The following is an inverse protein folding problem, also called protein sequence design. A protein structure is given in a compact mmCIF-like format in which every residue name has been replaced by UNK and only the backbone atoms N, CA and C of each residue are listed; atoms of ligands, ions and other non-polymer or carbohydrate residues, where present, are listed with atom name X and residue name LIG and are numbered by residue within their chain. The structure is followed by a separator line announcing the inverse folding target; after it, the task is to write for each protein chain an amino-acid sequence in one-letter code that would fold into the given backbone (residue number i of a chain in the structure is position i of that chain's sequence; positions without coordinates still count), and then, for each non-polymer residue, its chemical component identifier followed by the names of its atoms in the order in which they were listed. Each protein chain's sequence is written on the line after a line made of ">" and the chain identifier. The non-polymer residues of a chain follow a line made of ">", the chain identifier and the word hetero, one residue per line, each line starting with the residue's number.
data_IF_979549273835
#
_entry.id   IF_979549273835
#
_cell.length_a   1.000
_cell.length_b   1.000
_cell.length_c   1.000
_cell.angle_alpha   90.00
_cell.angle_beta   90.00
_cell.angle_gamma   90.00
#
_symmetry.space_group_name_H-M   'P 1'
#
loop_
_entity.id
_entity.type
_entity.pdbx_description
1 polymer ?
#
# COMPACT_ATOMS: atom_id res chain seq x y z
N UNK A 1 -20.22 -6.31 -1.24
CA UNK A 1 -18.94 -6.93 -1.50
C UNK A 1 -17.88 -5.87 -0.85
N UNK A 2 -16.69 -5.94 -0.53
CA UNK A 2 -16.26 -4.50 -0.70
C UNK A 2 -15.21 -4.33 -2.01
N UNK A 3 -15.91 -3.35 -2.41
CA UNK A 3 -16.03 -2.61 -3.77
C UNK A 3 -14.25 -1.96 -3.79
N UNK A 4 -13.74 -1.50 -3.08
CA UNK A 4 -12.53 -0.55 -2.86
C UNK A 4 -12.29 0.01 -1.39
N UNK A 5 -11.11 -0.03 -1.72
CA UNK A 5 -9.98 0.44 -0.20
C UNK A 5 -9.62 2.39 -0.87
N UNK A 6 -9.76 3.36 -0.05
CA UNK A 6 -9.37 4.61 -0.48
C UNK A 6 -8.59 5.29 0.02
N UNK A 7 -7.32 5.60 -0.16
CA UNK A 7 -6.48 6.47 0.05
C UNK A 7 -6.63 8.17 0.50
N UNK A 8 -6.67 8.78 1.24
CA UNK A 8 -6.73 10.24 1.21
C UNK A 8 -4.78 10.79 1.01
N UNK A 9 -4.77 10.95 0.23
CA UNK A 9 -3.65 11.62 -0.62
C UNK A 9 -3.29 12.84 -1.14
N UNK A 10 -2.01 13.47 -0.38
CA UNK A 10 -1.74 14.97 -1.04
C UNK A 10 -1.22 15.20 -2.39
N UNK A 11 -0.69 13.71 -2.68
CA UNK A 11 -0.42 13.68 -4.25
C UNK A 11 -0.81 12.36 -4.79
N UNK A 12 -2.08 11.80 -4.81
CA UNK A 12 -2.48 10.16 -5.33
C UNK A 12 -1.88 10.12 -6.25
N UNK A 13 -0.85 10.66 -7.45
CA UNK A 13 0.05 9.79 -8.58
C UNK A 13 1.23 8.97 -8.07
N UNK A 14 1.36 10.25 -6.48
CA UNK A 14 3.00 9.72 -6.22
C UNK A 14 2.56 8.31 -5.77
N UNK A 15 1.85 8.39 -4.96
CA UNK A 15 1.11 6.78 -4.03
C UNK A 15 0.99 6.33 -4.51
N UNK A 16 -0.16 6.45 -6.22
CA UNK A 16 -0.62 5.22 -6.87
C UNK A 16 0.85 4.72 -7.86
N UNK A 17 1.44 5.22 -8.04
CA UNK A 17 2.72 4.28 -8.40
C UNK A 17 3.17 3.68 -7.63
N UNK A 18 3.60 4.09 -6.36
CA UNK A 18 4.31 3.26 -4.88
C UNK A 18 3.22 1.71 -5.18
N UNK A 19 2.14 1.78 -5.26
CA UNK A 19 1.12 0.79 -4.50
C UNK A 19 1.38 -0.38 -6.02
N UNK A 20 0.69 0.18 -7.32
CA UNK A 20 1.22 -0.10 -8.65
C UNK A 20 2.27 -0.74 -8.89
N UNK A 21 3.38 -0.60 -8.49
CA UNK A 21 4.33 -0.95 -9.01
C UNK A 21 4.74 -2.57 -7.41
N UNK A 22 4.31 -1.77 -6.27
CA UNK A 22 3.97 -2.99 -5.47
C UNK A 22 3.91 -4.14 -5.32
N UNK A 23 2.29 -4.09 -5.97
CA UNK A 23 1.14 -4.74 -5.84
C UNK A 23 1.07 -5.41 -7.75
N UNK A 24 1.96 -5.28 -8.67
CA UNK A 24 2.06 -5.64 -9.69
C UNK A 24 0.29 -5.15 -10.65
N UNK A 25 -0.55 -3.90 -10.05
CA UNK A 25 -1.88 -3.71 -10.64
C UNK A 25 -1.53 -2.35 -11.33
N UNK A 26 -2.35 -2.09 -12.38
CA UNK A 26 -2.22 -1.51 -13.71
C UNK A 26 -3.58 -0.37 -13.15
N UNK A 27 -3.11 1.22 -13.37
CA UNK A 27 -4.06 2.28 -13.11
C UNK A 27 -5.07 1.79 -14.63
N UNK A 28 -6.63 2.24 -13.64
CA UNK A 28 -7.40 2.17 -14.33
C UNK A 28 -7.79 3.73 -14.48
N UNK A 29 -9.26 3.68 -15.52
CA UNK A 29 -9.50 4.95 -15.71
C UNK A 29 -10.40 5.66 -14.64
N UNK A 30 -9.90 6.76 -14.65
CA UNK A 30 -10.13 7.71 -13.18
C UNK A 30 -10.57 9.26 -13.66
N UNK A 31 -11.21 9.71 -12.50
CA UNK A 31 -11.51 11.46 -13.11
C UNK A 31 -10.17 11.63 -12.87
N UNK A 32 -10.09 13.49 -13.47
CA UNK A 32 -8.55 13.93 -13.00
C UNK A 32 -8.20 14.16 -11.38
N UNK A 33 -6.74 14.15 -11.22
CA UNK A 33 -6.11 14.14 -10.27
C UNK A 33 -6.84 12.89 -8.85
N UNK A 34 -7.33 12.19 -9.59
CA UNK A 34 -7.71 10.62 -9.57
C UNK A 34 -6.99 9.25 -9.52
N UNK A 35 -6.68 8.43 -9.18
CA UNK A 35 -5.73 7.61 -9.83
C UNK A 35 -6.78 6.25 -8.74
N UNK A 36 -7.24 5.40 -9.68
CA UNK A 36 -7.72 3.61 -9.23
C UNK A 36 -6.68 3.05 -9.52
N UNK A 37 -6.09 1.90 -9.16
CA UNK A 37 -5.60 0.42 -9.33
C UNK A 37 -6.73 -0.76 -9.28
N UNK A 38 -6.86 -1.36 -10.21
CA UNK A 38 -8.10 -2.68 -10.41
C UNK A 38 -8.80 -1.55 -11.30
N UNK A 39 -10.63 -2.91 -11.42
CA UNK A 39 -11.27 -2.63 -12.24
C UNK A 39 -12.38 -3.37 -11.09
N UNK A 40 -13.69 -2.53 -11.69
CA UNK A 40 -15.04 -2.43 -10.85
C UNK A 40 -14.79 -4.46 -11.05
N UNK A 41 -15.20 -5.24 -10.27
CA UNK A 41 -15.47 -6.97 -10.15
C UNK A 41 -14.78 -7.65 -10.42
N UNK A 42 -13.23 -7.18 -10.20
CA UNK A 42 -11.91 -7.66 -9.85
C UNK A 42 -12.23 -8.42 -8.37
N UNK A 43 -11.14 -9.50 -8.56
CA UNK A 43 -11.33 -10.23 -7.17
C UNK A 43 -11.03 -9.67 -5.94
N UNK A 44 -9.94 -8.85 -5.79
CA UNK A 44 -9.33 -8.33 -5.22
C UNK A 44 -10.23 -6.70 -5.18
N UNK A 45 -10.28 -6.05 -4.15
CA UNK A 45 -11.17 -4.30 -4.01
C UNK A 45 -10.26 -3.84 -4.58
N UNK A 46 -10.61 -2.73 -5.72
CA UNK A 46 -10.17 -1.78 -6.18
C UNK A 46 -9.27 -0.82 -5.14
N UNK A 47 -8.21 -0.19 -5.61
CA UNK A 47 -7.60 0.57 -4.37
C UNK A 47 -7.74 2.23 -5.45
N UNK A 48 -8.64 3.21 -4.32
CA UNK A 48 -8.26 4.83 -4.52
C UNK A 48 -7.19 5.47 -3.72
N UNK A 49 -7.36 6.37 -4.96
CA UNK A 49 -6.21 7.26 -4.37
C UNK A 49 -6.51 8.81 -4.63
N UNK A 50 -7.54 9.25 -3.75
CA UNK A 50 -8.11 10.59 -3.80
C UNK A 50 -7.47 11.89 -3.14
N UNK A 51 -7.15 12.67 -3.98
CA UNK A 51 -6.91 13.78 -3.16
C UNK A 51 -7.15 14.64 -2.50
N UNK A 52 -6.93 15.24 -0.95
CA UNK A 52 -7.13 15.94 -0.19
C UNK A 52 -6.22 16.63 0.47
N UNK A 53 -6.62 17.97 0.67
CA UNK A 53 -5.82 19.35 1.42
C UNK A 53 -4.94 18.83 2.50
N UNK A 54 -5.03 18.09 3.67
CA UNK A 54 -4.67 18.09 4.41
C UNK A 54 -3.57 16.77 4.36
N UNK A 55 -2.32 16.84 5.09
CA UNK A 55 -1.64 15.69 5.23
C UNK A 55 -2.23 14.35 6.36
N UNK A 56 -1.50 13.59 5.68
CA UNK A 56 -1.93 12.46 7.33
C UNK A 56 -1.13 12.08 8.62
N UNK A 57 -1.84 12.61 9.39
CA UNK A 57 -1.75 13.06 10.90
C UNK A 57 -2.15 11.70 11.80
N UNK A 58 -1.14 10.82 12.54
CA UNK A 58 -1.32 10.05 13.58
C UNK A 58 -1.10 8.65 12.14
N UNK A 59 -1.39 7.76 13.10
CA UNK A 59 -1.00 6.00 12.83
C UNK A 59 -2.62 5.60 12.22
N UNK A 60 -2.40 5.25 10.67
CA UNK A 60 -3.52 4.21 10.20
C UNK A 60 -4.22 3.47 11.39
N UNK A 61 -5.51 3.34 11.41
CA UNK A 61 -6.24 2.52 12.21
C UNK A 61 -6.66 1.13 11.19
N UNK A 62 -6.91 1.48 10.21
CA UNK A 62 -7.00 -0.36 9.56
C UNK A 62 -5.45 -0.36 8.39
N UNK A 63 -5.02 -1.46 8.18
CA UNK A 63 -3.49 -1.52 7.81
C UNK A 63 -4.15 -2.26 6.48
N UNK A 64 -3.48 -2.37 5.31
CA UNK A 64 -3.48 -3.26 4.49
C UNK A 64 -2.26 -4.53 5.11
N UNK A 65 -2.42 -5.86 4.57
CA UNK A 65 -1.24 -6.89 4.78
C UNK A 65 -0.97 -7.15 3.11
N UNK A 66 -0.38 -7.28 3.07
CA UNK A 66 0.63 -7.55 1.67
C UNK A 66 1.77 -9.36 1.85
N UNK A 67 1.29 -10.06 1.74
CA UNK A 67 1.77 -11.26 1.21
C UNK A 67 3.04 -11.04 0.24
N UNK A 68 4.34 -11.32 0.88
CA UNK A 68 5.60 -11.45 -0.33
C UNK A 68 6.23 -13.02 0.00
N UNK A 69 7.18 -13.24 -0.77
CA UNK A 69 7.92 -14.62 -0.96
C UNK A 69 8.93 -14.33 -0.16
N UNK A 70 9.54 -13.23 -0.01
CA UNK A 70 11.35 -12.80 0.98
C UNK A 70 10.63 -11.66 1.92
N UNK A 71 10.80 -11.14 2.88
CA UNK A 71 9.94 -9.71 3.37
C UNK A 71 11.30 -9.34 3.33
N UNK A 72 12.65 -9.65 3.66
CA UNK A 72 13.79 -8.55 3.06
C UNK A 72 14.21 -8.50 1.36
N UNK A 73 13.74 -9.09 0.53
CA UNK A 73 13.93 -8.26 -0.80
C UNK A 73 12.54 -7.15 -0.93
N UNK A 74 11.35 -7.94 -0.09
CA UNK A 74 10.26 -6.76 0.15
C UNK A 74 10.42 -5.53 0.25
N UNK A 75 11.25 -5.60 1.42
CA UNK A 75 11.56 -4.14 2.28
C UNK A 75 12.78 -3.29 1.06
N UNK A 76 13.30 -3.85 0.85
CA UNK A 76 14.62 -3.59 0.01
C UNK A 76 13.96 -2.64 -1.38
N UNK A 77 12.63 -3.49 -1.89
CA UNK A 77 11.72 -2.95 -3.19
C UNK A 77 11.12 -1.84 -2.65
N UNK A 78 10.45 -2.11 -1.67
CA UNK A 78 9.41 -0.62 -1.15
C UNK A 78 10.53 0.70 -0.76
N UNK A 79 11.73 0.56 -0.09
CA UNK A 79 12.35 1.32 -0.13
C UNK A 79 12.72 1.88 -1.08
N UNK A 80 13.00 1.65 -2.39
CA UNK A 80 13.61 2.10 -3.36
C UNK A 80 11.90 2.49 -4.62
N UNK A 81 10.77 1.70 -3.54
CA UNK A 81 10.25 2.41 -4.40
C UNK A 81 9.28 3.98 -4.05
N UNK A 82 10.34 4.15 -2.77
CA UNK A 82 9.91 5.89 -1.80
C UNK A 82 8.95 5.63 -0.43
N UNK A 83 9.26 4.60 -0.36
CA UNK A 83 8.27 4.13 1.32
C UNK A 83 9.71 3.97 2.05
N UNK A 84 9.26 3.25 3.39
CA UNK A 84 10.13 3.27 4.61
C UNK A 84 9.89 2.39 5.40
N UNK A 85 10.65 1.56 5.90
CA UNK A 85 10.65 0.75 7.47
C UNK A 85 10.13 1.87 8.42
N UNK A 86 9.05 1.34 9.56
CA UNK A 86 8.87 1.71 10.86
C UNK A 86 9.61 1.48 12.05
N UNK A 87 10.84 0.13 11.89
CA UNK A 87 11.60 -0.13 12.94
C UNK A 87 10.88 -1.45 13.02
N UNK A 88 9.57 -1.83 13.45
CA UNK A 88 8.86 -2.65 13.98
C UNK A 88 8.49 -3.92 13.21
N UNK A 89 9.20 -4.93 13.53
CA UNK A 89 8.94 -5.96 12.81
C UNK A 89 9.39 -7.37 14.10
N UNK A 90 7.90 -8.53 13.58
CA UNK A 90 7.52 -9.43 14.64
C UNK A 90 8.10 -10.23 13.76
N UNK A 91 8.61 -11.60 14.43
CA UNK A 91 9.04 -13.06 13.93
C UNK A 91 8.23 -14.10 14.47
N UNK A 92 7.41 -14.60 13.85
CA UNK A 92 6.54 -16.19 14.67
C UNK A 92 7.13 -17.27 14.03
N UNK A 93 6.46 -18.53 14.46
CA UNK A 93 6.62 -19.38 13.60
C UNK A 93 6.08 -19.94 12.57
N UNK A 94 5.06 -18.91 12.52
CA UNK A 94 4.67 -19.50 11.19
C UNK A 94 5.02 -18.45 9.86
N UNK A 95 5.94 -17.45 10.36
CA UNK A 95 6.49 -16.48 9.02
C UNK A 95 6.55 -14.72 10.05
N UNK A 96 6.97 -13.77 9.45
CA UNK A 96 7.32 -12.70 9.25
C UNK A 96 6.26 -11.53 9.28
N UNK A 97 6.18 -10.95 10.26
CA UNK A 97 5.20 -9.36 9.78
C UNK A 97 6.31 -8.32 9.78
N UNK A 98 6.59 -7.31 9.10
CA UNK A 98 7.53 -6.09 9.26
C UNK A 98 6.16 -5.05 8.89
N UNK A 99 6.31 -3.81 9.81
CA UNK A 99 5.68 -3.05 9.07
C UNK A 99 5.91 -1.69 8.80
N UNK A 100 5.63 -1.69 7.94
CA UNK A 100 6.34 -0.18 6.52
C UNK A 100 5.04 0.53 6.35
N UNK A 101 5.78 1.71 5.73
CA UNK A 101 4.82 2.83 5.42
C UNK A 101 5.04 3.61 3.73
N UNK A 102 4.21 3.92 3.35
CA UNK A 102 4.13 4.61 1.96
C UNK A 102 4.82 5.73 1.64
N UNK A 103 4.88 6.40 0.64
CA UNK A 103 5.93 7.80 0.59
C UNK A 103 4.46 8.92 1.12
N UNK A 104 3.65 8.54 1.85
CA UNK A 104 3.00 9.19 2.48
C UNK A 104 2.57 8.60 3.83
N UNK A 105 3.16 8.52 4.07
CA UNK A 105 3.20 7.46 5.60
C UNK A 105 2.10 6.61 5.76
N UNK A 106 0.80 6.07 4.63
CA UNK A 106 -0.02 5.25 5.19
C UNK A 106 0.86 4.44 5.49
N UNK A 107 1.03 3.38 6.86
CA UNK A 107 1.10 2.34 7.48
C UNK A 107 0.46 0.83 6.67
N UNK A 108 1.40 0.04 6.41
CA UNK A 108 1.62 -1.11 6.02
C UNK A 108 1.95 -2.56 6.43
N UNK A 109 1.54 -3.47 6.23
CA UNK A 109 2.13 -4.74 6.90
C UNK A 109 2.95 -5.72 5.45
N UNK A 110 4.02 -5.59 5.49
CA UNK A 110 4.48 -6.77 4.59
C UNK A 110 4.80 -8.32 5.62
N UNK A 111 4.23 -9.18 4.73
CA UNK A 111 3.52 -11.00 5.32
C UNK A 111 4.39 -12.01 4.79
N UNK A 112 5.29 -12.49 5.56
CA UNK A 112 5.92 -13.35 4.62
C UNK A 112 5.59 -14.87 5.79
N UNK A 113 4.56 -15.74 5.46
CA UNK A 113 4.26 -16.91 5.51
C UNK A 113 5.56 -18.40 5.55
N UNK A 114 5.99 -19.15 6.02
CA UNK A 114 6.69 -20.10 6.36
C UNK A 114 6.14 -21.30 5.59
#
# INVERSE_FOLDING_TARGET
>A
MLSSVTFDCLDPQRVARFWSALLGREPGPSQPGWVYLGERGDPEPRLVFQPVPEPKVGKVRIHLDVTVGDVNEAIELVTALGGRSTGERHDYEEGAVVVMADPEGHEFCLVQYH
#
